data_IF_596826980525
#
_entry.id   IF_596826980525
#
_cell.length_a   1.000
_cell.length_b   1.000
_cell.length_c   1.000
_cell.angle_alpha   90.00
_cell.angle_beta   90.00
_cell.angle_gamma   90.00
#
_symmetry.space_group_name_H-M   'P 1'
#
loop_
_entity.id
_entity.type
_entity.pdbx_description
1 polymer ?
#
# COMPACT_ATOMS: atom_id res chain seq x y z
N UNK A 1 -4.74 29.15 17.52
CA UNK A 1 -5.40 28.66 16.47
C UNK A 1 -6.15 30.79 16.17
N UNK A 2 -5.42 30.75 14.64
CA UNK A 2 -5.57 32.81 14.05
C UNK A 2 -6.84 32.07 13.06
N UNK A 3 -8.25 32.39 13.20
CA UNK A 3 -8.72 32.51 12.07
C UNK A 3 -9.32 33.54 11.28
N UNK A 4 -9.16 33.87 10.30
CA UNK A 4 -9.45 34.89 9.32
C UNK A 4 -10.69 34.82 8.93
N UNK A 5 -11.67 35.72 8.93
CA UNK A 5 -13.01 35.84 7.88
C UNK A 5 -13.55 36.53 7.27
N UNK A 6 -14.12 36.86 6.38
CA UNK A 6 -14.71 37.68 5.46
C UNK A 6 -15.94 37.53 4.77
N UNK A 7 -16.40 38.93 4.32
CA UNK A 7 -18.25 38.80 4.62
C UNK A 7 -18.72 38.82 3.08
N UNK A 8 -19.53 37.98 2.69
CA UNK A 8 -19.85 37.31 1.86
C UNK A 8 -19.41 35.73 1.25
N UNK A 9 -19.50 34.67 1.13
CA UNK A 9 -18.73 33.56 1.09
C UNK A 9 -17.55 33.53 1.23
N UNK A 10 -17.15 33.43 2.83
CA UNK A 10 -15.76 33.80 3.17
C UNK A 10 -14.73 32.65 2.94
N UNK A 11 -13.32 33.00 2.54
CA UNK A 11 -12.36 31.98 3.63
C UNK A 11 -11.40 32.34 4.08
N UNK A 12 -11.38 31.46 5.48
CA UNK A 12 -10.72 31.60 6.75
C UNK A 12 -9.39 30.28 6.08
N UNK A 13 -8.40 31.41 6.96
CA UNK A 13 -6.88 30.77 6.54
C UNK A 13 -6.93 30.48 8.48
N UNK A 14 -6.72 29.04 8.60
CA UNK A 14 -6.08 28.54 10.61
C UNK A 14 -4.64 28.03 9.77
N UNK A 15 -3.71 28.77 11.51
CA UNK A 15 -2.85 28.23 11.37
C UNK A 15 -3.07 26.85 12.45
N UNK A 16 -2.80 25.29 12.97
CA UNK A 16 -3.14 25.03 14.07
C UNK A 16 -2.08 24.66 14.59
N UNK A 17 -0.85 24.63 14.71
CA UNK A 17 0.45 24.38 15.24
C UNK A 17 0.76 25.23 16.28
N UNK A 18 1.14 26.69 15.66
CA UNK A 18 1.63 27.97 16.16
C UNK A 18 1.69 29.16 15.30
N UNK A 19 1.77 30.48 15.62
CA UNK A 19 1.88 31.71 14.73
C UNK A 19 3.26 31.35 14.96
N UNK A 20 4.33 30.95 15.72
CA UNK A 20 5.93 30.95 15.69
C UNK A 20 6.30 29.43 15.64
N UNK A 21 7.24 29.59 14.06
CA UNK A 21 8.04 28.37 13.75
C UNK A 21 9.38 29.06 13.71
N UNK A 22 10.26 27.92 13.75
CA UNK A 22 11.88 27.73 13.43
C UNK A 22 12.32 28.16 12.06
N UNK A 23 13.28 28.36 11.98
CA UNK A 23 14.15 28.49 10.45
C UNK A 23 15.21 27.27 10.39
N UNK A 24 15.05 26.06 11.26
CA UNK A 24 16.49 25.26 11.23
C UNK A 24 15.59 24.22 9.99
N UNK A 25 14.70 24.61 9.23
CA UNK A 25 14.12 23.67 7.90
C UNK A 25 13.66 22.44 8.57
N UNK A 26 13.38 22.01 10.06
CA UNK A 26 12.25 20.84 10.77
C UNK A 26 11.11 21.18 10.73
N UNK A 27 10.98 22.80 11.22
CA UNK A 27 9.75 23.28 11.67
C UNK A 27 9.04 23.65 10.56
N UNK A 28 7.63 22.91 10.23
CA UNK A 28 6.59 23.37 8.92
C UNK A 28 5.43 23.52 9.90
N UNK A 29 5.08 24.92 9.26
CA UNK A 29 3.64 25.46 10.15
C UNK A 29 2.57 24.62 9.03
N UNK A 30 1.75 24.14 9.21
CA UNK A 30 0.37 23.41 8.75
C UNK A 30 -0.69 24.75 8.77
N UNK A 31 -1.16 25.14 7.47
CA UNK A 31 -2.05 25.99 6.70
C UNK A 31 -3.06 25.38 6.83
N UNK A 32 -4.22 25.39 7.40
CA UNK A 32 -5.30 25.30 6.95
C UNK A 32 -6.51 26.27 5.92
N UNK A 33 -6.50 26.16 5.22
CA UNK A 33 -8.06 26.60 4.43
C UNK A 33 -9.14 26.27 4.42
N UNK A 34 -9.76 27.23 4.77
CA UNK A 34 -11.70 26.71 5.10
C UNK A 34 -12.25 27.97 4.18
N UNK A 35 -13.32 27.43 3.44
CA UNK A 35 -14.21 28.05 2.54
C UNK A 35 -15.67 28.22 3.47
N UNK A 36 -15.85 29.25 4.02
CA UNK A 36 -16.36 30.44 5.12
C UNK A 36 -17.89 30.80 4.44
N UNK A 37 -19.01 31.06 4.92
CA UNK A 37 -20.15 31.23 4.89
C UNK A 37 -20.20 32.93 5.48
N UNK A 38 -20.79 33.75 4.93
CA UNK A 38 -20.78 35.23 5.51
C UNK A 38 -21.14 35.35 6.78
N UNK A 39 -20.95 34.40 8.03
CA UNK A 39 -21.12 34.26 9.29
C UNK A 39 -19.74 33.68 9.74
N UNK A 40 -18.81 33.00 8.99
CA UNK A 40 -17.40 32.55 9.14
C UNK A 40 -17.72 31.14 9.67
N UNK A 41 -19.14 30.30 9.08
CA UNK A 41 -19.03 29.17 9.06
C UNK A 41 -18.81 27.99 8.37
N UNK A 42 -18.31 26.91 8.34
CA UNK A 42 -17.44 26.47 7.27
C UNK A 42 -18.59 25.71 6.30
N UNK A 43 -18.30 25.76 5.35
CA UNK A 43 -19.51 25.49 4.07
C UNK A 43 -18.96 24.45 3.18
N UNK A 44 -19.45 23.13 2.50
CA UNK A 44 -18.53 22.43 1.75
C UNK A 44 -19.04 22.84 0.69
N UNK A 45 -18.18 23.72 0.08
CA UNK A 45 -17.62 24.07 -1.32
C UNK A 45 -16.18 24.01 -1.82
N UNK A 46 -15.90 23.48 -3.12
CA UNK A 46 -14.55 23.36 -3.55
C UNK A 46 -14.05 24.02 -4.84
N UNK A 47 -13.85 25.32 -4.33
CA UNK A 47 -13.41 26.23 -5.67
C UNK A 47 -12.20 25.84 -5.66
N UNK A 48 -11.56 26.92 -6.90
CA UNK A 48 -9.88 27.00 -7.18
C UNK A 48 -9.44 27.97 -6.15
N UNK A 49 -8.67 27.72 -4.90
CA UNK A 49 -7.74 28.42 -3.88
C UNK A 49 -6.53 28.79 -4.56
N UNK A 50 -5.68 30.28 -4.43
CA UNK A 50 -4.61 30.33 -4.56
C UNK A 50 -4.14 31.01 -3.70
N UNK A 51 -2.84 30.35 -2.84
CA UNK A 51 -2.34 30.96 -1.91
C UNK A 51 -1.24 31.68 -2.38
N UNK A 52 -0.77 33.03 -1.79
CA UNK A 52 0.41 33.81 -2.13
C UNK A 52 1.30 34.67 -0.86
N UNK A 53 2.49 34.23 -1.24
CA UNK A 53 3.44 35.17 -0.56
C UNK A 53 2.95 36.75 -0.70
N UNK A 54 2.88 37.29 -0.16
CA UNK A 54 2.39 39.31 0.26
C UNK A 54 3.95 39.55 0.48
N UNK A 55 4.46 38.84 1.64
CA UNK A 55 6.25 39.41 2.13
C UNK A 55 6.61 38.58 3.04
N UNK A 56 7.79 38.34 3.23
CA UNK A 56 8.31 37.55 4.06
C UNK A 56 9.32 36.52 4.03
N UNK A 57 9.87 36.27 4.55
CA UNK A 57 10.80 35.03 3.92
C UNK A 57 10.36 33.61 3.74
N UNK A 58 9.12 33.25 4.37
CA UNK A 58 8.30 31.83 3.85
C UNK A 58 8.31 31.43 3.05
N UNK A 59 8.29 30.12 2.10
CA UNK A 59 7.63 29.13 1.15
C UNK A 59 7.37 28.00 1.16
N UNK A 60 6.23 27.50 -0.03
CA UNK A 60 5.66 26.65 -0.23
C UNK A 60 6.17 26.13 -0.58
N UNK A 61 6.02 24.54 -0.83
CA UNK A 61 6.22 23.57 -1.40
C UNK A 61 6.89 24.19 -3.18
N UNK A 62 6.38 25.13 -3.71
CA UNK A 62 6.16 25.28 -5.20
C UNK A 62 6.72 26.74 -4.86
N UNK A 63 7.12 27.01 -3.74
CA UNK A 63 7.86 28.29 -3.91
C UNK A 63 6.85 29.52 -3.43
N UNK A 64 6.96 30.65 -3.86
CA UNK A 64 6.25 32.12 -3.34
C UNK A 64 4.66 31.78 -3.40
N UNK A 65 3.75 30.35 -4.37
CA UNK A 65 3.08 30.84 -4.18
C UNK A 65 2.55 28.65 -4.85
N UNK A 66 0.97 28.76 -4.05
CA UNK A 66 1.05 27.29 -4.48
C UNK A 66 -1.08 27.52 -4.56
N UNK A 67 -0.86 26.77 -5.79
CA UNK A 67 -2.76 26.70 -6.41
C UNK A 67 -3.65 25.69 -6.21
N UNK A 68 -5.00 25.82 -5.47
CA UNK A 68 -5.60 24.21 -5.08
C UNK A 68 -6.51 24.28 -6.39
N UNK A 69 -6.58 23.32 -7.38
CA UNK A 69 -7.40 23.25 -8.52
C UNK A 69 -8.25 22.13 -8.09
N UNK A 70 -9.48 21.88 -8.33
CA UNK A 70 -10.37 20.88 -8.56
C UNK A 70 -10.40 19.67 -8.83
N UNK A 71 -9.41 19.62 -9.76
CA UNK A 71 -8.71 18.27 -10.60
C UNK A 71 -7.50 17.88 -10.51
N UNK A 72 -6.89 18.58 -9.73
CA UNK A 72 -5.44 17.93 -8.57
C UNK A 72 -5.63 17.86 -7.67
N UNK A 73 -4.69 16.79 -7.20
CA UNK A 73 -4.57 16.34 -6.02
C UNK A 73 -4.22 17.22 -5.09
N UNK A 74 -3.76 18.44 -5.02
CA UNK A 74 -4.06 19.31 -3.95
C UNK A 74 -5.46 20.41 -3.72
N UNK A 75 -6.19 19.96 -4.02
CA UNK A 75 -7.72 20.46 -4.23
C UNK A 75 -8.10 20.91 -2.52
N UNK A 76 -9.31 22.18 -2.33
CA UNK A 76 -10.18 21.68 -1.61
C UNK A 76 -11.25 20.62 -1.33
N UNK A 77 -11.11 20.17 -0.48
CA UNK A 77 -12.13 19.03 -0.37
C UNK A 77 -12.87 19.60 0.78
N UNK A 78 -13.86 19.15 0.57
CA UNK A 78 -15.47 19.31 1.82
C UNK A 78 -14.92 20.99 2.49
N UNK A 79 -14.94 22.01 1.44
CA UNK A 79 -14.45 23.15 2.05
C UNK A 79 -13.04 23.17 2.62
N UNK A 80 -12.28 22.59 2.18
CA UNK A 80 -10.72 22.24 3.39
C UNK A 80 -9.95 22.01 2.54
N UNK A 81 -9.02 21.94 3.05
CA UNK A 81 -7.30 21.61 2.29
C UNK A 81 -6.37 22.74 3.15
N UNK A 82 -5.28 21.90 3.57
CA UNK A 82 -4.14 21.99 4.39
C UNK A 82 -2.53 21.44 3.63
N UNK A 83 -1.76 22.78 3.71
CA UNK A 83 -0.39 22.61 3.13
C UNK A 83 0.35 23.23 4.19
N UNK A 84 1.53 22.47 4.11
CA UNK A 84 2.62 23.00 5.14
C UNK A 84 3.76 24.23 4.09
N UNK A 85 4.11 25.08 5.22
CA UNK A 85 4.77 26.34 4.50
C UNK A 85 6.25 26.15 5.80
N UNK A 86 7.12 26.78 5.67
CA UNK A 86 8.27 26.82 5.92
C UNK A 86 8.98 28.04 5.91
N UNK A 87 10.41 28.26 6.86
CA UNK A 87 11.08 29.52 6.26
C UNK A 87 12.60 29.09 6.89
N UNK A 88 13.95 29.16 6.18
CA UNK A 88 14.97 29.39 6.36
C UNK A 88 15.42 30.57 7.25
N UNK A 89 14.56 31.82 7.22
CA UNK A 89 15.20 32.96 7.64
C UNK A 89 14.13 33.03 8.43
N UNK A 90 14.79 34.18 9.51
CA UNK A 90 13.71 34.93 10.47
C UNK A 90 12.88 36.02 9.86
N UNK A 91 11.63 35.98 10.59
CA UNK A 91 11.09 37.44 10.27
C UNK A 91 9.49 36.72 9.85
N UNK A 92 8.56 37.96 9.76
CA UNK A 92 7.17 37.74 9.37
C UNK A 92 6.71 37.88 8.15
N UNK A 93 6.21 36.59 7.67
CA UNK A 93 5.21 35.90 6.28
C UNK A 93 3.99 36.46 6.30
N UNK A 94 3.36 37.21 5.60
CA UNK A 94 2.29 37.18 5.32
C UNK A 94 1.25 36.64 3.90
N UNK A 95 0.52 35.79 4.39
CA UNK A 95 0.26 35.11 3.26
C UNK A 95 -1.41 35.78 2.60
N UNK A 96 -1.23 36.03 1.35
CA UNK A 96 -2.43 36.09 1.17
C UNK A 96 -3.75 34.52 0.47
N UNK A 97 -4.83 34.48 0.90
CA UNK A 97 -5.47 33.25 0.01
C UNK A 97 -6.78 33.98 -0.91
N UNK A 98 -6.94 33.92 -2.05
CA UNK A 98 -7.57 34.17 -3.42
C UNK A 98 -8.16 33.14 -4.03
N UNK A 99 -9.60 33.18 -4.69
CA UNK A 99 -10.20 32.49 -5.34
C UNK A 99 -11.72 33.52 -5.75
N UNK A 100 -11.89 32.84 -7.28
CA UNK A 100 -12.90 33.40 -7.85
C UNK A 100 -14.36 33.77 -7.27
N UNK A 101 -15.04 34.91 -6.80
CA UNK A 101 -16.47 35.07 -6.35
C UNK A 101 -15.85 35.08 -4.56
N UNK A 102 -14.88 34.75 -4.04
CA UNK A 102 -14.40 35.17 -2.50
C UNK A 102 -13.88 35.67 -2.41
N UNK A 103 -13.95 36.55 -0.93
CA UNK A 103 -13.42 37.56 -0.68
C UNK A 103 -11.41 37.10 -0.27
N UNK A 104 -10.91 37.79 -0.42
CA UNK A 104 -9.00 37.20 -0.28
C UNK A 104 -9.70 37.45 1.76
N UNK A 105 -8.86 36.58 1.79
CA UNK A 105 -8.02 36.38 3.34
C UNK A 105 -6.55 36.47 3.46
N UNK A 106 -6.09 36.59 4.72
CA UNK A 106 -5.06 37.26 5.12
C UNK A 106 -4.42 36.36 6.35
N UNK A 107 -3.33 36.32 6.30
CA UNK A 107 -2.66 35.40 7.60
C UNK A 107 -1.10 35.85 7.86
N UNK A 108 -0.67 35.96 9.08
CA UNK A 108 1.02 36.51 9.37
C UNK A 108 1.75 35.30 10.11
N UNK A 109 2.43 34.73 9.42
CA UNK A 109 3.41 33.64 10.89
C UNK A 109 4.77 34.61 10.99
N UNK A 110 5.09 33.98 11.92
CA UNK A 110 5.93 34.64 12.71
C UNK A 110 7.35 33.37 12.58
N UNK A 111 8.36 33.60 11.70
CA UNK A 111 9.66 32.50 11.62
C UNK A 111 10.82 33.52 12.89
N UNK A 112 11.66 32.59 13.58
CA UNK A 112 12.69 32.55 14.33
C UNK A 112 13.26 31.65 14.34
N UNK A 113 14.60 32.31 14.28
CA UNK A 113 16.26 32.18 13.57
C UNK A 113 17.32 32.98 13.58
N UNK A 114 18.28 32.32 13.61
CA UNK A 114 19.69 33.41 13.70
C UNK A 114 19.87 34.68 12.35
N UNK A 115 19.18 34.09 11.44
CA UNK A 115 19.58 34.52 10.14
C UNK A 115 17.87 35.51 9.32
N UNK A 116 18.52 36.70 9.43
CA UNK A 116 17.36 37.68 9.49
C UNK A 116 16.91 37.97 8.01
N UNK A 117 15.77 37.81 7.20
CA UNK A 117 15.27 37.86 5.91
C UNK A 117 15.24 39.63 5.80
N UNK A 118 16.07 39.77 4.71
CA UNK A 118 15.94 40.95 3.85
C UNK A 118 15.79 40.93 2.58
N UNK A 119 14.50 41.94 2.64
CA UNK A 119 13.80 42.27 1.16
C UNK A 119 14.24 42.78 -0.04
N UNK A 120 14.65 42.00 -1.10
CA UNK A 120 15.82 41.80 -2.21
C UNK A 120 17.10 41.64 -2.25
N UNK A 121 17.71 40.98 -0.74
CA UNK A 121 18.86 40.74 -0.77
C UNK A 121 18.58 38.81 -0.35
N UNK A 122 18.20 38.41 0.37
CA UNK A 122 18.17 36.79 0.87
C UNK A 122 17.32 36.30 -0.24
N UNK A 123 17.75 35.29 -1.08
CA UNK A 123 17.59 34.34 -1.89
C UNK A 123 15.89 34.07 -1.69
N UNK A 124 15.32 34.38 -2.61
CA UNK A 124 13.22 33.80 -2.64
C UNK A 124 13.36 32.51 -3.92
N UNK A 125 12.91 31.67 -3.63
CA UNK A 125 12.48 30.44 -4.88
C UNK A 125 11.07 31.28 -5.40
N UNK A 126 10.89 31.69 -6.38
CA UNK A 126 9.61 32.58 -6.64
C UNK A 126 8.67 31.34 -7.11
N UNK A 127 9.19 30.23 -7.94
CA UNK A 127 8.49 29.12 -8.60
C UNK A 127 9.12 27.73 -8.51
N UNK A 128 8.83 26.54 -8.08
CA UNK A 128 9.29 25.16 -8.56
C UNK A 128 7.80 24.41 -8.89
N UNK A 129 7.85 23.48 -9.69
CA UNK A 129 7.23 22.24 -10.11
C UNK A 129 6.98 21.66 -8.31
N UNK A 130 5.44 21.38 -8.19
CA UNK A 130 4.91 20.59 -7.11
C UNK A 130 5.28 19.00 -7.56
N UNK A 131 6.44 18.73 -7.04
CA UNK A 131 6.63 17.81 -7.23
C UNK A 131 5.78 16.55 -6.41
N UNK A 132 4.38 15.64 -7.00
CA UNK A 132 3.43 14.68 -6.63
C UNK A 132 4.47 13.04 -5.90
N UNK A 133 3.89 13.23 -4.89
CA UNK A 133 4.39 11.60 -4.42
C UNK A 133 3.59 11.00 -5.06
N UNK A 134 4.23 10.30 -5.85
CA UNK A 134 3.80 9.18 -6.81
C UNK A 134 4.00 8.09 -6.03
N UNK A 135 3.26 7.05 -4.85
CA UNK A 135 3.53 6.08 -4.44
C UNK A 135 3.59 4.81 -5.66
N UNK A 136 4.72 4.84 -6.41
CA UNK A 136 5.24 4.06 -7.21
C UNK A 136 4.50 2.53 -7.24
N UNK A 137 3.97 2.29 -8.19
CA UNK A 137 3.07 0.54 -8.00
C UNK A 137 4.04 -0.01 -7.39
N UNK A 138 4.33 -0.44 -6.57
CA UNK A 138 5.22 -1.25 -6.14
C UNK A 138 4.99 -2.32 -6.81
N UNK A 139 6.73 -2.07 -7.39
CA UNK A 139 6.53 -3.88 -8.57
C UNK A 139 6.19 -4.85 -7.81
N UNK A 140 5.64 -5.56 -8.52
CA UNK A 140 4.44 -7.18 -8.22
C UNK A 140 5.34 -7.51 -7.45
N UNK A 141 6.19 -8.11 -6.12
CA UNK A 141 7.05 -8.72 -5.64
C UNK A 141 6.60 -10.33 -5.50
N UNK A 142 6.95 -10.86 -6.01
CA UNK A 142 6.61 -12.60 -6.24
C UNK A 142 7.23 -13.11 -4.70
N UNK A 143 6.44 -13.24 -4.01
CA UNK A 143 6.83 -14.28 -2.19
C UNK A 143 7.01 -15.36 -2.85
N UNK A 144 7.98 -16.32 -1.97
CA UNK A 144 7.48 -18.14 -1.67
C UNK A 144 7.01 -18.49 -0.27
N UNK A 145 6.51 -19.46 -0.70
CA UNK A 145 5.62 -19.82 0.82
C UNK A 145 5.77 -21.40 0.09
N UNK A 146 5.89 -22.21 1.46
CA UNK A 146 5.98 -23.39 1.71
C UNK A 146 6.41 -23.42 3.54
N UNK A 147 8.18 -23.40 3.47
CA UNK A 147 8.90 -23.61 4.32
C UNK A 147 8.15 -22.66 5.50
N UNK A 148 7.89 -23.41 6.64
CA UNK A 148 6.87 -23.07 8.04
C UNK A 148 6.22 -22.17 7.82
N UNK A 149 5.10 -22.50 6.76
CA UNK A 149 4.13 -22.18 6.70
C UNK A 149 2.63 -23.20 7.40
N UNK A 150 1.72 -23.00 7.88
CA UNK A 150 0.74 -24.00 8.40
C UNK A 150 0.45 -24.88 7.46
N UNK A 151 0.40 -26.71 7.71
CA UNK A 151 0.10 -27.72 7.06
C UNK A 151 -1.05 -28.73 7.48
N UNK A 152 -1.45 -28.87 6.19
CA UNK A 152 -2.56 -30.27 6.93
C UNK A 152 -2.74 -31.62 6.03
N UNK A 153 -3.25 -32.23 6.61
CA UNK A 153 -3.73 -33.40 5.57
C UNK A 153 -5.05 -34.28 6.40
N UNK A 154 -5.33 -34.97 5.35
CA UNK A 154 -6.63 -36.06 5.73
C UNK A 154 -5.79 -37.20 6.47
N UNK A 155 -4.57 -37.41 6.70
CA UNK A 155 -3.78 -38.65 6.91
C UNK A 155 -2.29 -38.51 7.27
N UNK A 156 -1.93 -38.78 8.05
CA UNK A 156 -0.11 -39.21 7.70
C UNK A 156 0.17 -40.90 8.42
N UNK A 157 1.35 -41.36 7.74
CA UNK A 157 2.12 -42.48 8.37
C UNK A 157 2.59 -41.70 9.31
N UNK A 158 3.28 -42.95 10.63
CA UNK A 158 4.06 -42.04 11.74
C UNK A 158 5.13 -41.73 11.41
N UNK A 159 5.60 -40.28 11.76
CA UNK A 159 7.08 -40.25 11.50
C UNK A 159 6.83 -39.12 10.02
N UNK A 160 5.94 -39.31 9.60
CA UNK A 160 5.46 -38.54 7.71
C UNK A 160 4.42 -37.81 7.87
N UNK A 161 4.49 -36.58 8.57
CA UNK A 161 3.86 -35.38 9.07
C UNK A 161 3.49 -34.61 8.70
N UNK A 162 2.23 -33.91 7.91
CA UNK A 162 1.89 -32.80 7.06
C UNK A 162 3.29 -31.93 6.91
N UNK A 163 4.03 -31.28 8.21
CA UNK A 163 4.96 -30.43 7.58
C UNK A 163 6.42 -30.95 7.57
N UNK A 164 6.54 -31.86 7.12
CA UNK A 164 7.54 -32.65 6.05
C UNK A 164 7.74 -32.28 4.74
N UNK A 165 6.70 -32.44 4.21
CA UNK A 165 6.24 -31.34 2.84
C UNK A 165 6.50 -29.82 2.20
N UNK A 166 6.98 -29.20 3.76
CA UNK A 166 7.10 -27.87 3.71
C UNK A 166 8.05 -27.41 5.11
N UNK A 167 9.06 -28.52 5.09
CA UNK A 167 10.16 -27.80 6.51
C UNK A 167 11.74 -27.85 5.24
N UNK A 168 11.96 -27.50 4.56
CA UNK A 168 12.81 -27.17 3.43
C UNK A 168 13.85 -28.16 3.55
N UNK A 169 13.63 -29.50 3.68
CA UNK A 169 14.79 -30.88 4.00
C UNK A 169 13.99 -31.80 2.85
N UNK A 170 15.09 -32.09 1.67
CA UNK A 170 14.35 -33.00 1.11
C UNK A 170 14.32 -34.47 1.34
N UNK A 171 15.16 -34.74 2.41
CA UNK A 171 15.46 -35.72 3.08
C UNK A 171 14.36 -36.52 3.97
N UNK A 172 13.45 -35.20 4.20
CA UNK A 172 12.19 -35.83 4.71
C UNK A 172 10.90 -36.03 4.34
N UNK A 173 9.66 -36.04 4.02
CA UNK A 173 8.39 -36.58 3.65
C UNK A 173 7.02 -36.46 3.91
N UNK A 174 6.17 -36.35 4.07
CA UNK A 174 4.82 -36.64 4.29
C UNK A 174 4.56 -37.82 3.60
N UNK A 175 3.73 -38.55 4.24
CA UNK A 175 3.15 -39.49 3.62
C UNK A 175 1.85 -40.18 3.92
N UNK A 176 0.61 -40.69 3.17
CA UNK A 176 -0.82 -40.78 3.71
C UNK A 176 -0.59 -41.79 4.47
N UNK A 177 -1.46 -42.31 5.34
CA UNK A 177 -1.84 -43.28 5.59
C UNK A 177 -2.61 -44.78 4.47
N UNK A 178 -2.20 -45.46 4.20
CA UNK A 178 -2.24 -46.92 3.52
C UNK A 178 -3.89 -46.96 3.34
N UNK A 179 -4.66 -46.61 4.56
CA UNK A 179 -6.00 -46.72 4.97
C UNK A 179 -7.01 -45.78 4.42
N UNK A 180 -5.79 -44.61 3.67
CA UNK A 180 -6.80 -42.90 3.57
C UNK A 180 -7.60 -43.58 2.29
N UNK A 181 -8.33 -43.74 1.61
CA UNK A 181 -9.02 -44.03 0.66
C UNK A 181 -9.18 -42.13 -0.50
N UNK A 182 -9.44 -41.16 0.32
CA UNK A 182 -8.97 -39.85 -0.72
C UNK A 182 -8.71 -39.21 0.06
N UNK A 183 -6.84 -39.45 -0.18
CA UNK A 183 -5.56 -38.56 0.41
C UNK A 183 -4.96 -37.06 0.09
N UNK A 184 -4.98 -36.25 0.69
CA UNK A 184 -4.99 -35.28 0.32
C UNK A 184 -4.06 -34.38 1.82
N UNK A 185 -3.16 -33.32 0.98
CA UNK A 185 -2.03 -31.86 1.70
C UNK A 185 -2.70 -30.65 1.43
N UNK A 186 -2.64 -29.85 2.38
CA UNK A 186 -3.17 -28.44 2.46
C UNK A 186 -1.67 -27.77 2.73
N UNK A 187 -1.48 -26.45 2.11
CA UNK A 187 -0.51 -25.54 2.32
C UNK A 187 -1.82 -24.56 2.53
N UNK A 188 -1.52 -24.07 3.93
CA UNK A 188 -2.04 -22.49 4.04
C UNK A 188 -0.89 -21.57 3.92
N UNK A 189 -1.08 -20.44 2.66
CA UNK A 189 0.22 -19.23 2.82
C UNK A 189 0.11 -18.31 3.86
N UNK A 190 -1.52 -18.64 4.28
CA UNK A 190 -1.93 -17.22 5.37
C UNK A 190 -2.24 -16.31 4.74
N UNK A 191 -2.11 -15.80 3.52
CA UNK A 191 -2.51 -14.81 2.65
C UNK A 191 -3.10 -14.68 1.22
N UNK A 192 -4.00 -14.14 0.85
CA UNK A 192 -4.57 -14.57 -0.93
C UNK A 192 -3.36 -14.41 -1.62
N UNK A 193 -3.14 -15.37 -1.87
CA UNK A 193 -2.00 -15.04 -3.14
C UNK A 193 -3.05 -15.04 -4.69
N UNK A 194 -2.17 -13.94 -5.98
CA UNK A 194 -2.10 -14.56 -7.21
C UNK A 194 -1.12 -15.37 -7.68
N UNK A 195 -1.61 -16.97 -7.86
CA UNK A 195 0.08 -17.71 -8.02
C UNK A 195 0.33 -17.11 -9.17
N UNK A 196 1.75 -17.75 -9.19
CA UNK A 196 2.40 -17.72 -10.12
C UNK A 196 3.45 -19.11 -10.64
N UNK A 197 3.57 -20.05 -9.86
CA UNK A 197 4.53 -20.79 -9.73
C UNK A 197 3.70 -22.37 -8.46
N UNK A 198 3.90 -23.31 -8.89
CA UNK A 198 4.06 -24.28 -7.76
C UNK A 198 4.78 -25.53 -7.74
N UNK A 199 6.06 -25.92 -7.41
CA UNK A 199 6.59 -26.78 -7.12
C UNK A 199 6.34 -27.76 -6.36
N UNK A 200 6.57 -29.48 -7.07
CA UNK A 200 6.08 -30.25 -5.89
C UNK A 200 7.38 -31.28 -6.31
N UNK A 201 7.60 -31.69 -5.21
CA UNK A 201 8.92 -32.80 -5.06
C UNK A 201 8.41 -34.08 -4.37
N UNK A 202 8.39 -35.13 -4.98
CA UNK A 202 8.12 -36.68 -4.57
C UNK A 202 9.08 -37.00 -4.40
N UNK A 203 9.12 -37.98 -3.11
CA UNK A 203 9.99 -38.70 -2.64
C UNK A 203 10.80 -40.06 -3.41
N UNK A 204 10.17 -40.41 -4.97
CA UNK A 204 10.36 -41.27 -5.29
C UNK A 204 9.89 -40.65 -7.01
N UNK A 205 10.57 -41.03 -7.96
CA UNK A 205 10.05 -41.29 -9.65
C UNK A 205 8.74 -42.81 -9.94
N UNK A 206 8.14 -42.14 -9.46
CA UNK A 206 6.39 -43.45 -9.55
C UNK A 206 5.41 -42.12 -10.66
N UNK A 207 4.77 -42.81 -11.17
CA UNK A 207 3.28 -42.54 -11.74
C UNK A 207 2.41 -41.95 -10.28
N UNK A 208 1.93 -41.22 -10.43
CA UNK A 208 0.77 -40.69 -9.62
C UNK A 208 -0.52 -40.14 -10.32
N UNK A 209 -1.32 -40.55 -9.91
CA UNK A 209 -2.00 -39.59 -10.02
C UNK A 209 -2.79 -38.58 -9.03
N UNK A 210 -3.26 -37.37 -9.01
CA UNK A 210 -3.69 -36.33 -7.89
C UNK A 210 -3.89 -35.13 -8.89
N UNK A 211 -4.69 -34.19 -8.44
CA UNK A 211 -5.27 -33.01 -8.69
C UNK A 211 -4.36 -31.53 -7.99
N UNK A 212 -4.19 -30.40 -8.55
CA UNK A 212 -3.76 -29.57 -7.56
C UNK A 212 -5.45 -28.52 -7.93
N UNK A 213 -5.20 -27.89 -6.58
CA UNK A 213 -6.42 -26.83 -6.13
C UNK A 213 -6.11 -25.94 -5.24
N UNK A 214 -6.50 -24.59 -6.01
CA UNK A 214 -6.58 -23.68 -5.08
C UNK A 214 -8.16 -22.98 -4.25
N UNK A 215 -7.71 -22.61 -3.23
CA UNK A 215 -9.11 -21.99 -2.14
C UNK A 215 -8.94 -20.83 -1.63
N UNK A 216 -10.08 -19.84 -1.50
CA UNK A 216 -9.69 -18.78 -0.19
C UNK A 216 -10.72 -19.25 1.17
N UNK A 217 -11.15 -20.00 1.07
CA UNK A 217 -11.96 -20.17 2.22
C UNK A 217 -11.88 -21.94 3.09
N UNK A 218 -11.23 -22.85 2.12
CA UNK A 218 -10.55 -24.18 2.63
C UNK A 218 -12.08 -24.92 2.52
N UNK A 219 -12.82 -24.37 1.56
CA UNK A 219 -14.00 -25.08 1.32
C UNK A 219 -14.44 -25.27 -0.27
N UNK A 220 -14.66 -24.20 -0.83
CA UNK A 220 -14.66 -24.27 -2.40
C UNK A 220 -13.00 -23.88 -3.21
N UNK A 221 -13.23 -25.32 -4.06
CA UNK A 221 -12.02 -25.25 -4.70
C UNK A 221 -12.20 -25.07 -6.31
N UNK A 222 -11.03 -24.47 -6.15
CA UNK A 222 -10.85 -24.93 -7.99
C UNK A 222 -9.52 -25.58 -8.79
N UNK A 223 -9.69 -25.84 -9.08
CA UNK A 223 -9.00 -26.71 -10.27
C UNK A 223 -7.84 -26.10 -11.01
N UNK A 224 -6.54 -26.42 -10.48
CA UNK A 224 -5.16 -25.39 -11.38
C UNK A 224 -4.47 -26.79 -12.25
N UNK A 225 -4.42 -28.13 -11.69
CA UNK A 225 -3.62 -29.00 -12.32
C UNK A 225 -4.44 -30.06 -12.38
N UNK A 226 -5.00 -30.68 -13.46
CA UNK A 226 -5.42 -32.08 -13.44
C UNK A 226 -4.80 -32.87 -13.90
N UNK A 227 -3.91 -34.14 -12.98
CA UNK A 227 -2.73 -35.06 -13.52
C UNK A 227 -3.58 -36.39 -12.86
N UNK A 228 -5.08 -36.72 -13.22
CA UNK A 228 -5.65 -37.71 -12.63
C UNK A 228 -5.39 -38.95 -13.61
N UNK A 229 -5.20 -38.74 -14.70
CA UNK A 229 -4.60 -39.68 -15.88
C UNK A 229 -2.88 -39.78 -16.10
N UNK A 230 -2.49 -39.25 -15.25
CA UNK A 230 -1.07 -39.64 -15.44
C UNK A 230 -0.44 -40.67 -15.72
N UNK A 231 -0.17 -40.92 -16.76
CA UNK A 231 0.69 -41.98 -17.30
C UNK A 231 2.27 -42.02 -16.62
N UNK A 232 2.58 -41.13 -16.53
CA UNK A 232 4.46 -40.78 -16.39
C UNK A 232 4.90 -40.65 -15.24
N UNK A 233 5.99 -41.54 -15.14
CA UNK A 233 6.94 -41.32 -14.21
C UNK A 233 7.44 -40.14 -13.97
N UNK A 234 7.13 -39.19 -12.20
CA UNK A 234 7.48 -38.29 -12.07
C UNK A 234 8.33 -37.73 -10.79
N UNK A 235 9.41 -37.16 -10.10
CA UNK A 235 9.92 -36.99 -9.04
C UNK A 235 9.70 -35.33 -8.83
N UNK A 236 9.60 -34.77 -9.72
CA UNK A 236 9.18 -33.48 -9.64
C UNK A 236 7.96 -32.38 -10.76
N UNK A 237 7.33 -31.78 -10.32
CA UNK A 237 6.38 -30.88 -11.58
C UNK A 237 6.80 -29.17 -10.91
N UNK A 238 7.14 -28.43 -12.15
CA UNK A 238 6.64 -27.36 -11.78
C UNK A 238 5.35 -27.05 -12.90
N UNK A 239 4.68 -26.38 -12.12
CA UNK A 239 3.73 -25.77 -12.24
C UNK A 239 3.47 -24.32 -13.07
N UNK A 240 3.69 -23.88 -13.94
CA UNK A 240 3.86 -21.97 -14.34
C UNK A 240 2.04 -22.26 -14.40
N UNK A 241 1.62 -20.71 -14.05
CA UNK A 241 -0.35 -20.27 -13.99
C UNK A 241 0.28 -19.30 -14.62
N UNK A 242 -0.68 -18.95 -15.05
CA UNK A 242 -1.13 -17.66 -16.31
C UNK A 242 -1.47 -16.87 -15.08
N UNK A 243 -1.67 -15.56 -15.64
CA UNK A 243 -2.19 -14.17 -14.90
C UNK A 243 -4.13 -14.22 -14.51
N UNK A 244 -4.42 -15.06 -15.33
CA UNK A 244 -5.73 -15.60 -15.37
C UNK A 244 -6.12 -16.88 -14.06
N UNK A 245 -4.81 -17.23 -13.83
CA UNK A 245 -5.13 -18.72 -12.73
C UNK A 245 -5.79 -18.35 -11.75
N UNK A 246 -6.70 -19.02 -11.04
CA UNK A 246 -7.45 -18.84 -9.80
C UNK A 246 -6.58 -18.03 -8.91
N UNK A 247 -6.84 -17.08 -8.12
CA UNK A 247 -6.13 -17.18 -6.69
C UNK A 247 -6.74 -17.87 -5.57
N UNK A 248 -6.16 -17.90 -4.50
CA UNK A 248 -6.57 -18.58 -3.55
C UNK A 248 -5.06 -18.42 -2.41
N UNK A 249 -5.19 -19.09 -1.16
CA UNK A 249 -4.98 -19.17 -0.13
C UNK A 249 -4.15 -20.30 0.71
N UNK A 250 -5.37 -21.26 0.31
CA UNK A 250 -4.76 -22.51 0.48
C UNK A 250 -4.36 -23.10 -0.47
N UNK A 251 -3.49 -24.23 -0.71
CA UNK A 251 -3.07 -24.96 -1.75
C UNK A 251 -3.75 -26.12 -1.71
N UNK A 252 -4.55 -27.16 -2.54
CA UNK A 252 -4.11 -28.25 -1.72
C UNK A 252 -4.01 -29.40 -2.92
N UNK A 253 -2.94 -30.45 -2.46
CA UNK A 253 -2.81 -31.50 -3.43
C UNK A 253 -3.97 -32.77 -2.94
N UNK A 254 -4.48 -33.44 -3.70
CA UNK A 254 -5.88 -34.93 -3.79
C UNK A 254 -5.07 -35.69 -4.69
N UNK A 255 -4.32 -36.65 -3.76
CA UNK A 255 -4.42 -37.80 -4.63
C UNK A 255 -5.19 -38.90 -5.15
N UNK A 256 -5.34 -39.53 -5.34
CA UNK A 256 -6.25 -40.56 -6.08
C UNK A 256 -6.23 -41.96 -6.16
N UNK A 257 -4.35 -42.46 -5.23
CA UNK A 257 -4.23 -43.64 -4.71
C UNK A 257 -3.43 -43.41 -3.67
N UNK A 258 -3.61 -44.12 -2.62
CA UNK A 258 -3.10 -43.99 -1.07
C UNK A 258 -1.82 -44.20 -1.11
N UNK A 259 -1.51 -45.12 -1.28
CA UNK A 259 -0.15 -45.85 -1.81
C UNK A 259 1.09 -44.92 -2.26
N UNK A 260 0.58 -44.28 -3.30
CA UNK A 260 1.67 -43.42 -3.51
C UNK A 260 1.35 -41.86 -3.29
N UNK A 261 0.21 -41.69 -2.09
CA UNK A 261 0.20 -40.41 -1.68
C UNK A 261 1.29 -40.03 -0.60
N UNK A 262 2.79 -38.82 -1.20
CA UNK A 262 3.15 -38.76 -0.60
C UNK A 262 4.04 -37.35 -1.19
N UNK A 263 4.65 -36.09 -0.30
CA UNK A 263 4.99 -35.37 -0.66
C UNK A 263 6.36 -34.91 -0.28
N UNK A 264 7.43 -34.60 -0.54
CA UNK A 264 8.81 -34.62 0.03
C UNK A 264 9.15 -32.76 -0.01
N UNK A 265 8.80 -31.67 -1.24
CA UNK A 265 8.33 -30.47 -0.86
C UNK A 265 7.28 -29.70 -1.79
N UNK A 266 6.63 -28.58 -1.01
CA UNK A 266 5.78 -27.87 -2.17
C UNK A 266 6.06 -26.59 -1.95
N UNK A 267 6.61 -26.02 -3.02
CA UNK A 267 7.35 -24.14 -2.72
C UNK A 267 5.70 -23.46 -3.93
N UNK A 268 5.02 -23.06 -3.47
CA UNK A 268 4.37 -21.82 -4.02
C UNK A 268 5.23 -20.57 -3.93
N UNK A 269 4.51 -19.84 -5.53
CA UNK A 269 5.02 -18.52 -5.23
C UNK A 269 4.04 -17.80 -6.42
N UNK A 270 4.05 -16.63 -5.12
CA UNK A 270 2.48 -15.63 -5.70
C UNK A 270 3.22 -14.34 -5.03
N UNK A 271 2.23 -13.51 -5.87
CA UNK A 271 1.77 -12.13 -5.08
C UNK A 271 0.85 -11.94 -4.74
N UNK A 272 1.44 -11.25 -2.96
CA UNK A 272 0.14 -11.00 -2.12
C UNK A 272 -0.96 -10.33 -2.52
N UNK A 273 -2.19 -10.74 -2.29
CA UNK A 273 -3.79 -9.87 -2.94
C UNK A 273 -3.84 -8.72 -1.77
N UNK A 274 -4.12 -7.48 -1.59
CA UNK A 274 -4.43 -6.45 -0.65
C UNK A 274 -5.33 -6.84 0.27
#
# INVERSE_FOLDING_TARGET
EISLGLVGSEMCIRDSSSTMAKTDGTDDVQLWVTVCDALGKSVNHSPNVQLRIVSGPGEFPTGRSIRFEADSDIRIMDGQAAIAIRSYYAGKTVIEATSDGLEPARVTIEFEGETEYQKGITPVVEHRPYKRFVREKQTEIIQTFGRNNPTFASSNEAGHTPGRAADGNTQTYWKASAEDKVPYWILDTEKGLRLKEIQLHFPNEVSRSYVVEASHDNHTWQLLCDKSQNPHAEQNLLLTLPDTAPTGRFIRIRFLESDKAALTEVIVKGIVLE
#
